data_IF_569570747170
#
_entry.id   IF_569570747170
#
_cell.length_a   1.000
_cell.length_b   1.000
_cell.length_c   1.000
_cell.angle_alpha   90.00
_cell.angle_beta   90.00
_cell.angle_gamma   90.00
#
_symmetry.space_group_name_H-M   'P 1'
#
loop_
_entity.id
_entity.type
_entity.pdbx_description
1 polymer ?
#
# COMPACT_ATOMS: atom_id res chain seq x y z
N UNK A 1 3.79 27.72 -21.00
CA UNK A 1 3.28 27.86 -19.94
C UNK A 1 2.32 26.37 -19.75
N UNK A 2 1.30 26.60 -20.56
CA UNK A 2 0.35 25.13 -20.42
C UNK A 2 0.69 23.93 -20.44
N UNK A 3 1.94 23.72 -21.76
CA UNK A 3 2.11 22.37 -22.41
C UNK A 3 2.92 22.12 -20.80
N UNK A 4 3.93 22.40 -20.33
CA UNK A 4 4.62 22.82 -18.99
C UNK A 4 3.74 22.20 -17.62
N UNK A 5 2.79 22.33 -17.76
CA UNK A 5 1.84 22.38 -16.58
C UNK A 5 0.94 21.15 -16.78
N UNK A 6 0.61 20.73 -17.84
CA UNK A 6 0.30 19.34 -18.29
C UNK A 6 1.20 18.35 -18.29
N UNK A 7 2.27 18.67 -18.56
CA UNK A 7 3.62 17.57 -18.67
C UNK A 7 3.49 17.12 -17.12
N UNK A 8 3.60 18.12 -16.15
CA UNK A 8 3.82 17.80 -14.46
C UNK A 8 2.45 17.25 -14.22
N UNK A 9 1.13 17.51 -14.85
CA UNK A 9 0.15 16.85 -14.21
C UNK A 9 0.21 15.61 -14.55
N UNK A 10 0.29 14.98 -16.10
CA UNK A 10 0.35 14.11 -16.47
C UNK A 10 0.97 13.00 -15.71
N UNK A 11 2.70 13.25 -15.63
CA UNK A 11 3.58 12.85 -14.71
C UNK A 11 3.51 12.43 -13.62
N UNK A 12 2.93 13.30 -12.87
CA UNK A 12 2.50 13.48 -11.49
C UNK A 12 1.21 12.12 -10.91
N UNK A 13 0.12 12.04 -12.00
CA UNK A 13 -1.13 11.24 -11.88
C UNK A 13 -0.33 9.74 -13.11
N UNK A 14 0.72 9.57 -12.97
CA UNK A 14 1.28 8.31 -13.75
C UNK A 14 2.11 7.59 -12.80
N UNK A 15 2.63 8.62 -12.09
CA UNK A 15 3.27 8.30 -10.57
C UNK A 15 2.91 7.70 -9.09
N UNK A 16 1.68 8.53 -9.40
CA UNK A 16 0.30 8.20 -8.47
C UNK A 16 -0.06 7.07 -8.25
N UNK A 17 -0.38 6.63 -9.33
CA UNK A 17 -0.65 5.19 -10.11
C UNK A 17 0.08 3.96 -10.26
N UNK A 18 1.08 4.48 -10.49
CA UNK A 18 2.16 3.10 -10.15
C UNK A 18 2.80 3.18 -8.31
N UNK A 19 2.63 3.98 -7.76
CA UNK A 19 3.15 3.89 -6.21
C UNK A 19 1.39 2.93 -5.50
N UNK A 20 0.33 3.59 -6.09
CA UNK A 20 -1.06 2.79 -5.27
C UNK A 20 -0.83 1.40 -6.04
N UNK A 21 -0.23 1.25 -7.08
CA UNK A 21 -0.70 -0.59 -7.54
C UNK A 21 0.67 -0.97 -6.90
N UNK A 22 1.89 -1.01 -6.62
CA UNK A 22 2.90 -0.91 -6.25
C UNK A 22 2.05 -1.25 -4.67
N UNK A 23 1.74 -0.06 -4.07
CA UNK A 23 1.57 -0.48 -2.94
C UNK A 23 0.37 -1.55 -2.28
N UNK A 24 -0.62 -1.62 -3.06
CA UNK A 24 -1.51 -2.96 -3.06
C UNK A 24 -0.98 -3.97 -3.35
N UNK A 25 -0.14 -4.47 -3.95
CA UNK A 25 0.54 -5.64 -4.37
C UNK A 25 1.34 -6.27 -2.92
N UNK A 26 2.31 -5.16 -2.59
CA UNK A 26 2.92 -5.13 -1.33
C UNK A 26 2.04 -5.54 0.20
N UNK A 27 0.69 -4.82 0.06
CA UNK A 27 0.26 -5.39 1.37
C UNK A 27 -0.74 -6.25 1.18
N UNK A 28 -1.24 -7.13 -0.22
CA UNK A 28 -1.52 -8.52 -0.26
C UNK A 28 -0.50 -9.43 0.23
N UNK A 29 0.71 -9.42 -0.15
CA UNK A 29 1.76 -10.01 0.06
C UNK A 29 2.19 -9.69 1.37
N UNK A 30 2.51 -8.87 1.82
CA UNK A 30 2.60 -8.91 3.51
C UNK A 30 1.23 -9.61 4.35
N UNK A 31 0.23 -9.78 3.80
CA UNK A 31 -1.44 -9.92 4.49
C UNK A 31 -1.30 -11.39 4.28
N UNK A 32 -0.82 -12.32 3.48
CA UNK A 32 -0.75 -13.43 3.10
C UNK A 32 0.68 -14.08 4.09
N UNK A 33 1.74 -13.38 3.77
CA UNK A 33 2.68 -13.72 4.85
C UNK A 33 2.00 -13.84 6.42
N UNK A 34 1.09 -12.81 7.14
CA UNK A 34 1.16 -13.01 7.97
C UNK A 34 0.16 -13.93 8.51
N UNK A 35 -1.34 -14.55 7.71
CA UNK A 35 -1.91 -15.18 7.53
C UNK A 35 -1.48 -16.73 7.62
N UNK A 36 -0.43 -16.91 6.43
CA UNK A 36 0.62 -18.16 6.80
C UNK A 36 1.42 -18.00 8.09
N UNK A 37 1.82 -17.37 8.56
CA UNK A 37 2.71 -17.14 9.80
C UNK A 37 1.88 -17.78 10.86
N UNK A 38 0.80 -16.82 11.18
CA UNK A 38 -0.31 -17.17 12.49
C UNK A 38 -0.82 -18.49 12.04
N UNK A 39 -1.07 -18.93 11.53
CA UNK A 39 -1.55 -20.75 10.62
C UNK A 39 -0.20 -21.77 11.27
N UNK A 40 1.00 -21.29 11.75
CA UNK A 40 2.51 -21.86 11.96
C UNK A 40 2.50 -21.51 13.14
N UNK A 41 1.48 -22.34 14.16
CA UNK A 41 2.21 -21.97 15.67
C UNK A 41 2.87 -21.65 16.68
N UNK A 42 4.48 -21.80 16.31
CA UNK A 42 5.55 -21.91 16.83
C UNK A 42 6.15 -20.06 16.95
N UNK A 43 6.54 -20.25 18.57
CA UNK A 43 6.59 -18.91 19.26
C UNK A 43 7.73 -18.03 18.22
N UNK A 44 8.30 -18.52 17.62
CA UNK A 44 9.39 -17.70 16.43
C UNK A 44 8.11 -17.27 15.60
N UNK A 45 7.12 -17.79 15.30
CA UNK A 45 6.20 -17.47 13.59
C UNK A 45 5.53 -16.24 14.25
N UNK A 46 5.64 -16.27 16.10
CA UNK A 46 4.48 -14.92 16.52
C UNK A 46 5.44 -14.33 16.56
N UNK A 47 6.65 -14.15 17.20
CA UNK A 47 7.38 -12.91 16.75
C UNK A 47 6.91 -11.90 15.61
N UNK A 48 7.51 -13.16 14.44
CA UNK A 48 7.46 -12.19 13.14
C UNK A 48 5.75 -11.59 13.00
N UNK A 49 5.12 -12.50 13.05
CA UNK A 49 3.04 -12.15 13.55
C UNK A 49 3.21 -10.45 13.80
N UNK A 50 3.77 -10.38 15.24
CA UNK A 50 3.56 -9.08 15.56
C UNK A 50 4.81 -7.76 15.08
N UNK A 51 5.29 -8.03 14.60
CA UNK A 51 6.10 -7.15 13.90
C UNK A 51 5.72 -6.94 12.23
N UNK A 52 5.23 -8.10 11.68
CA UNK A 52 4.26 -7.71 10.56
C UNK A 52 3.33 -7.36 10.58
N UNK A 53 1.87 -7.18 11.49
CA UNK A 53 1.26 -6.36 11.86
C UNK A 53 1.78 -5.29 12.02
N UNK A 54 3.07 -4.51 13.06
CA UNK A 54 3.67 -3.23 12.85
C UNK A 54 4.25 -2.29 12.08
N UNK A 55 4.06 -3.20 10.97
CA UNK A 55 4.18 -2.76 9.42
C UNK A 55 3.34 -2.91 8.65
N UNK A 56 2.32 -3.53 8.77
CA UNK A 56 1.34 -3.67 8.04
C UNK A 56 0.06 -3.16 8.23
N UNK A 57 0.43 -1.90 9.93
CA UNK A 57 -0.72 -1.03 10.15
C UNK A 57 -0.31 0.05 9.63
N UNK A 58 0.76 0.67 9.73
CA UNK A 58 1.18 2.08 8.39
C UNK A 58 1.14 1.76 6.86
N UNK A 59 0.66 0.76 6.56
CA UNK A 59 0.80 0.41 5.12
C UNK A 59 -0.43 0.01 4.73
N UNK A 60 -1.42 -0.45 5.92
CA UNK A 60 -3.05 0.12 5.25
C UNK A 60 -3.29 1.34 5.41
N UNK A 61 -3.01 2.50 6.45
CA UNK A 61 -3.11 3.67 6.52
C UNK A 61 -2.63 4.42 5.00
N UNK A 62 -1.61 3.81 4.77
CA UNK A 62 -1.15 4.49 3.54
C UNK A 62 -1.85 4.06 2.09
N UNK A 63 -2.39 2.77 1.80
CA UNK A 63 -3.48 2.39 1.17
C UNK A 63 -4.27 3.06 1.51
N UNK A 64 -4.87 3.22 2.78
CA UNK A 64 -6.02 3.79 2.51
C UNK A 64 -6.04 5.21 2.55
N UNK A 65 -5.33 6.32 2.35
CA UNK A 65 -5.23 7.37 1.85
C UNK A 65 -4.77 7.43 0.70
N UNK A 66 -4.59 6.25 -0.02
CA UNK A 66 -3.74 6.85 -1.76
C UNK A 66 -5.60 5.98 -2.03
N UNK A 67 -6.21 5.34 -1.51
CA UNK A 67 -7.50 4.99 -2.27
C UNK A 67 -9.02 6.20 -1.70
N UNK A 68 -8.35 6.99 -0.72
CA UNK A 68 -9.71 7.85 -0.71
C UNK A 68 -9.37 9.25 -1.65
N UNK A 69 -7.94 9.70 -1.58
CA UNK A 69 -7.39 10.46 -2.71
C UNK A 69 -8.15 10.07 -4.48
N UNK A 70 -8.21 8.74 -4.25
CA UNK A 70 -8.02 8.51 -5.65
C UNK A 70 -10.19 8.71 -5.64
N UNK A 71 -10.76 7.97 -4.41
CA UNK A 71 -12.38 8.42 -4.45
C UNK A 71 -12.59 9.74 -4.66
N UNK A 72 -11.83 10.92 -4.10
CA UNK A 72 -12.01 12.04 -4.10
C UNK A 72 -11.93 12.82 -5.22
N UNK A 73 -10.98 12.04 -6.62
CA UNK A 73 -10.66 12.30 -7.90
C UNK A 73 -11.93 12.21 -8.58
N UNK A 74 -12.26 11.08 -8.51
CA UNK A 74 -13.42 10.62 -8.93
C UNK A 74 -14.86 10.77 -9.08
N UNK A 75 -15.15 11.56 -7.57
CA UNK A 75 -16.10 12.31 -7.22
C UNK A 75 -16.04 13.56 -7.71
#
# INVERSE_FOLDING_TARGET
MITTITTVTTITAAAATALGAVGTVLLICLLVIKELSDSHGGARSQKLAKNTVLVIIPLLFAFAVVVAAAVLVVL
#
